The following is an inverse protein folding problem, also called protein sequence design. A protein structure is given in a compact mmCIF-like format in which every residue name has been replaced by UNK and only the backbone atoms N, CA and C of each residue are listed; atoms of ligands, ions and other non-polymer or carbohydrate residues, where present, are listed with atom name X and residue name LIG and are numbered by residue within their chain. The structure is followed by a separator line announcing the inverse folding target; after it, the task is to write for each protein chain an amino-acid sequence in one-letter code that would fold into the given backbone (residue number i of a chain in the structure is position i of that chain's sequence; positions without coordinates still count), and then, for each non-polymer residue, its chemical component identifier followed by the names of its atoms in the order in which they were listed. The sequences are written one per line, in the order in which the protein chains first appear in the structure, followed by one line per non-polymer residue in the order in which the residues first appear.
data_IF_017508710313
#
_entry.id   IF_017508710313
#
_cell.length_a   1.000
_cell.length_b   1.000
_cell.length_c   1.000
_cell.angle_alpha   90.00
_cell.angle_beta   90.00
_cell.angle_gamma   90.00
#
_symmetry.space_group_name_H-M   'P 1'
#
loop_
_entity.id
_entity.type
_entity.pdbx_description
1 polymer ?
#
# COMPACT_ATOMS: atom_id res chain seq x y z
N UNK A 1 -14.23 -11.37 7.90
CA UNK A 1 -13.67 -11.17 7.09
C UNK A 1 -13.49 -9.90 7.83
N UNK A 2 -12.30 -8.82 8.46
CA UNK A 2 -12.01 -7.79 9.05
C UNK A 2 -10.78 -7.50 8.00
N UNK A 3 -10.96 -5.62 8.42
CA UNK A 3 -10.09 -4.94 8.15
C UNK A 3 -8.75 -4.76 9.42
N UNK A 4 -7.67 -5.06 8.81
CA UNK A 4 -5.95 -4.79 9.55
C UNK A 4 -6.24 -3.97 10.90
N UNK A 5 -6.20 -4.47 11.94
CA UNK A 5 -6.18 -3.74 12.73
C UNK A 5 -6.06 -2.19 13.03
N UNK A 6 -4.59 -2.51 12.88
CA UNK A 6 -4.10 -1.22 12.64
C UNK A 6 -4.21 0.07 11.68
N UNK A 7 -4.35 -0.66 10.90
CA UNK A 7 -5.20 0.27 10.16
C UNK A 7 -6.56 0.44 9.99
N UNK A 8 -7.58 0.05 10.69
CA UNK A 8 -8.92 0.56 11.09
C UNK A 8 -8.48 1.34 12.36
N UNK A 9 -7.60 1.26 13.26
CA UNK A 9 -7.45 2.17 14.52
C UNK A 9 -6.62 3.78 13.60
N UNK A 10 -5.87 3.37 12.78
CA UNK A 10 -5.50 4.68 11.98
C UNK A 10 -6.00 5.45 11.68
N UNK A 11 -7.18 5.03 10.71
CA UNK A 11 -8.30 5.28 9.86
C UNK A 11 -9.10 6.50 10.68
N UNK A 12 -9.35 5.64 11.90
CA UNK A 12 -10.07 6.00 13.10
C UNK A 12 -9.37 7.72 13.94
N UNK A 13 -8.63 7.03 14.17
CA UNK A 13 -7.44 8.44 14.48
C UNK A 13 -7.34 9.52 13.54
N UNK A 14 -7.41 9.30 12.63
CA UNK A 14 -7.24 10.32 11.29
C UNK A 14 -8.62 11.13 10.86
N UNK A 15 -9.64 10.22 11.52
CA UNK A 15 -10.86 11.08 10.83
C UNK A 15 -11.41 10.71 9.89
N UNK A 16 -11.00 9.81 8.84
CA UNK A 16 -10.55 9.66 7.54
C UNK A 16 -12.09 9.48 7.04
N UNK A 17 -12.45 9.72 5.97
CA UNK A 17 -13.72 9.85 4.97
C UNK A 17 -13.16 8.63 3.93
N UNK A 18 -13.61 7.65 3.88
CA UNK A 18 -13.59 6.22 3.14
C UNK A 18 -15.05 5.31 2.75
N UNK A 19 -14.93 4.69 1.86
CA UNK A 19 -16.29 3.70 1.69
C UNK A 19 -15.22 2.06 1.76
N UNK A 20 -15.92 1.06 1.78
CA UNK A 20 -15.57 -0.07 1.76
C UNK A 20 -16.63 -1.03 0.85
N UNK A 21 -15.46 -1.84 -0.12
CA UNK A 21 -16.00 -2.72 -0.90
C UNK A 21 -15.92 -3.84 -0.55
N UNK A 22 -16.77 -4.82 -0.96
CA UNK A 22 -16.51 -6.32 -0.43
C UNK A 22 -16.34 -7.11 -1.88
N UNK A 23 -15.48 -8.10 -1.97
CA UNK A 23 -15.39 -8.96 -3.24
C UNK A 23 -15.05 -10.29 -2.81
N UNK A 24 -15.46 -11.40 -3.33
CA UNK A 24 -15.32 -12.49 -3.52
C UNK A 24 -13.21 -12.69 -2.90
N UNK A 25 -13.33 -13.88 -2.11
CA UNK A 25 -11.75 -13.74 -1.77
C UNK A 25 -10.78 -14.21 -2.99
N UNK A 26 -9.64 -13.21 -3.13
CA UNK A 26 -8.57 -13.15 -4.02
C UNK A 26 -7.53 -13.20 -3.41
N UNK A 27 -6.29 -13.47 -4.19
CA UNK A 27 -4.84 -13.97 -3.86
C UNK A 27 -3.99 -12.41 -4.12
N UNK A 28 -4.62 -11.73 -5.21
CA UNK A 28 -3.36 -10.37 -5.35
C UNK A 28 -4.46 -9.62 -5.99
N UNK A 29 -3.29 -7.98 -5.68
CA UNK A 29 -4.44 -6.96 -5.66
C UNK A 29 -4.87 -6.69 -6.47
N UNK A 30 -4.09 -7.27 -8.05
CA UNK A 30 -5.05 -6.99 -9.15
C UNK A 30 -6.36 -7.96 -9.84
N UNK A 31 -6.36 -9.07 -8.83
CA UNK A 31 -7.48 -10.32 -8.77
C UNK A 31 -8.68 -9.37 -8.05
N UNK A 32 -8.37 -8.88 -6.90
CA UNK A 32 -9.11 -8.18 -6.00
C UNK A 32 -9.66 -6.61 -7.05
N UNK A 33 -8.97 -6.36 -7.01
CA UNK A 33 -9.56 -5.21 -8.45
C UNK A 33 -10.96 -5.61 -9.76
N UNK A 34 -10.02 -6.79 -9.96
CA UNK A 34 -10.90 -7.08 -10.80
C UNK A 34 -12.51 -7.78 -10.23
N UNK A 35 -12.27 -8.65 -9.23
CA UNK A 35 -13.66 -9.00 -8.14
C UNK A 35 -14.46 -7.62 -7.94
N UNK A 36 -13.91 -6.79 -7.74
CA UNK A 36 -14.53 -5.88 -7.30
C UNK A 36 -15.19 -4.74 -8.38
N UNK A 37 -14.86 -4.82 -9.63
CA UNK A 37 -15.06 -3.80 -10.51
C UNK A 37 -14.24 -2.59 -10.93
N UNK A 38 -13.04 -2.17 -10.23
CA UNK A 38 -12.28 -1.23 -9.89
C UNK A 38 -11.49 -1.42 -11.15
N UNK A 39 -11.03 -0.26 -11.73
CA UNK A 39 -10.30 -0.69 -12.74
C UNK A 39 -8.53 -0.77 -11.97
N UNK A 40 -7.90 -1.80 -12.66
CA UNK A 40 -6.42 -1.68 -11.77
C UNK A 40 -5.48 -0.60 -11.62
N UNK A 41 -5.48 0.26 -12.16
CA UNK A 41 -4.85 1.43 -11.74
C UNK A 41 -5.17 2.04 -11.08
N UNK A 42 -6.42 2.34 -10.16
CA UNK A 42 -6.75 3.00 -9.36
C UNK A 42 -6.65 2.31 -7.92
N UNK A 43 -5.72 1.36 -8.01
CA UNK A 43 -5.54 0.34 -6.82
C UNK A 43 -4.00 0.42 -6.72
N UNK A 44 -3.98 1.13 -5.18
CA UNK A 44 -2.69 1.07 -4.56
C UNK A 44 -2.61 0.13 -3.99
N UNK A 45 -1.20 -0.47 -4.07
CA UNK A 45 -0.29 -2.00 -3.41
C UNK A 45 0.73 -1.43 -2.69
N UNK A 46 1.26 -2.45 -1.79
CA UNK A 46 2.07 -2.12 -0.93
C UNK A 46 3.11 -3.14 -1.38
N UNK A 47 4.62 -2.67 -1.36
CA UNK A 47 5.92 -3.56 -2.02
C UNK A 47 6.94 -3.05 -0.61
N UNK A 48 7.48 -4.38 -0.05
CA UNK A 48 8.34 -3.79 1.58
C UNK A 48 9.72 -4.07 0.90
N UNK A 49 10.70 -3.02 1.07
CA UNK A 49 11.55 -3.48 0.76
C UNK A 49 12.63 -3.09 1.79
N UNK A 50 13.93 -4.12 1.65
CA UNK A 50 14.63 -4.09 2.82
C UNK A 50 16.03 -3.53 2.23
N UNK A 51 17.07 -2.27 3.25
CA UNK A 51 17.91 -2.00 2.86
C UNK A 51 19.35 -2.78 3.55
N UNK A 52 19.20 -3.91 3.34
CA UNK A 52 20.30 -4.92 3.33
C UNK A 52 20.58 -4.18 5.10
N UNK A 53 20.38 -3.37 6.12
CA UNK A 53 20.92 -3.16 7.29
C UNK A 53 19.76 -2.71 8.47
N UNK A 54 18.74 -3.72 8.10
CA UNK A 54 17.48 -3.85 8.84
C UNK A 54 16.95 -3.49 9.01
N UNK A 55 16.33 -2.30 7.89
CA UNK A 55 15.25 -1.06 7.70
C UNK A 55 14.06 -1.40 6.71
N UNK A 56 13.62 -1.09 6.21
CA UNK A 56 12.05 -1.62 5.79
C UNK A 56 11.68 -0.24 5.51
N UNK A 57 11.35 -0.28 4.10
CA UNK A 57 10.14 0.45 3.43
C UNK A 57 9.18 0.57 3.24
N UNK A 58 8.10 1.12 2.73
CA UNK A 58 6.93 0.34 2.14
C UNK A 58 6.83 1.57 0.87
N UNK A 59 6.70 0.71 -0.01
CA UNK A 59 6.99 1.22 -1.77
C UNK A 59 5.34 1.07 -1.91
N UNK A 60 4.45 2.24 -2.73
CA UNK A 60 3.28 2.19 -2.77
C UNK A 60 3.24 2.56 -3.93
N UNK A 61 2.57 1.37 -4.99
CA UNK A 61 2.39 1.64 -6.45
C UNK A 61 1.64 1.18 -7.24
N UNK A 62 0.75 1.70 -7.61
CA UNK A 62 -0.71 0.96 -8.66
C UNK A 62 0.08 -0.09 -9.24
N UNK A 63 -0.91 -0.98 -8.79
CA UNK A 63 -1.66 -2.14 -9.11
C UNK A 63 -0.89 -2.99 -10.73
N UNK A 64 -1.11 -2.05 -11.67
CA UNK A 64 -0.44 -2.00 -13.10
C UNK A 64 0.77 -1.67 -13.26
N UNK A 65 1.73 -1.19 -12.12
CA UNK A 65 3.13 -0.91 -12.65
C UNK A 65 3.92 -1.94 -11.21
N UNK A 66 5.10 -1.65 -11.47
CA UNK A 66 6.48 -2.59 -10.36
C UNK A 66 7.13 -1.71 -10.26
N UNK A 67 7.61 -1.46 -8.93
CA UNK A 67 8.93 -1.01 -8.31
C UNK A 67 9.50 -1.10 -9.22
N UNK A 68 10.46 0.10 -9.32
CA UNK A 68 11.70 0.05 -9.90
C UNK A 68 13.12 0.41 -8.96
N UNK A 69 13.88 -0.85 -8.36
CA UNK A 69 14.97 -0.31 -7.46
C UNK A 69 15.63 0.92 -7.87
N UNK A 70 16.22 0.92 -9.24
CA UNK A 70 16.85 1.98 -9.49
C UNK A 70 16.43 3.08 -9.57
N UNK A 71 15.14 3.45 -9.33
CA UNK A 71 14.59 4.35 -9.46
C UNK A 71 14.16 4.99 -8.00
N UNK A 72 14.16 3.98 -7.35
CA UNK A 72 14.05 3.93 -5.34
C UNK A 72 15.02 4.54 -4.82
N UNK A 73 16.46 3.71 -5.37
CA UNK A 73 17.80 4.06 -5.24
C UNK A 73 17.83 5.89 -5.66
N UNK A 74 17.62 6.52 -6.31
CA UNK A 74 18.30 7.28 -7.11
C UNK A 74 17.14 8.78 -6.33
N UNK A 75 15.78 7.96 -6.22
CA UNK A 75 15.35 9.18 -5.02
C UNK A 75 15.68 8.58 -3.51
N UNK A 76 16.23 7.53 -2.87
CA UNK A 76 16.24 7.76 -1.70
C UNK A 76 17.96 7.94 -1.04
N UNK A 77 18.71 7.79 -1.82
CA UNK A 77 20.37 7.40 -2.20
C UNK A 77 20.83 6.29 -1.80
N UNK A 78 19.82 5.61 -1.22
CA UNK A 78 20.29 4.06 -0.68
C UNK A 78 19.86 3.07 -1.52
N UNK A 79 20.59 1.41 -1.49
CA UNK A 79 20.28 0.41 -1.99
C UNK A 79 19.37 -0.37 -0.80
N UNK A 80 18.42 -0.77 -2.12
CA UNK A 80 17.06 -1.56 -1.34
C UNK A 80 17.23 -2.83 -2.64
N UNK A 81 16.49 -4.07 -1.62
CA UNK A 81 16.19 -5.57 -2.45
C UNK A 81 14.65 -5.51 -2.04
N UNK A 82 13.48 -6.54 -2.66
CA UNK A 82 12.81 -6.68 -2.48
C UNK A 82 12.53 -7.37 -1.28
N UNK A 83 11.92 -7.04 -0.24
CA UNK A 83 11.79 -8.18 1.51
C UNK A 83 11.28 -9.56 1.08
N UNK A 84 11.51 -10.84 1.78
CA UNK A 84 10.88 -12.12 1.68
C UNK A 84 9.43 -11.78 2.61
N UNK A 85 8.52 -12.31 2.39
CA UNK A 85 7.41 -12.12 3.07
C UNK A 85 7.77 -13.30 4.40
N UNK A 86 8.57 -14.56 4.31
CA UNK A 86 8.75 -14.88 5.39
C UNK A 86 9.45 -13.73 6.66
N UNK A 87 10.20 -12.45 5.87
CA UNK A 87 10.87 -11.84 7.11
C UNK A 87 10.23 -10.75 7.59
N UNK A 88 9.44 -10.24 6.80
CA UNK A 88 8.59 -9.14 7.34
C UNK A 88 7.05 -9.52 7.66
N UNK A 89 6.20 -10.88 7.42
CA UNK A 89 5.27 -11.39 7.63
C UNK A 89 5.04 -10.89 9.32
N UNK A 90 5.58 -11.48 9.87
CA UNK A 90 5.25 -11.12 11.49
C UNK A 90 5.14 -9.56 12.05
N UNK A 91 5.66 -9.17 11.37
CA UNK A 91 5.62 -7.38 11.11
C UNK A 91 3.83 -6.60 10.69
N UNK A 92 3.18 -7.86 10.68
CA UNK A 92 1.81 -7.83 9.61
C UNK A 92 1.03 -8.88 9.84
N UNK A 93 1.47 -9.11 11.21
CA UNK A 93 -0.11 -9.87 11.65
C UNK A 93 -1.47 -10.06 12.02
N UNK A 94 -1.68 -8.77 11.65
CA UNK A 94 -3.32 -8.22 11.09
C UNK A 94 -3.78 -8.66 9.82
N UNK A 95 -2.49 -8.89 9.17
CA UNK A 95 -3.19 -8.81 7.45
C UNK A 95 -2.50 -9.97 6.72
N UNK A 96 -3.02 -10.50 6.14
CA UNK A 96 -2.99 -11.99 5.05
C UNK A 96 -2.14 -11.05 4.26
N UNK A 97 -1.36 -12.25 4.05
CA UNK A 97 -0.11 -12.24 3.00
C UNK A 97 -1.12 -11.75 1.53
N UNK A 98 -0.19 -10.56 0.97
CA UNK A 98 -0.59 -10.11 -0.17
C UNK A 98 -1.30 -9.12 -0.04
N UNK A 99 -1.98 -8.69 1.39
CA UNK A 99 -3.06 -7.81 1.59
C UNK A 99 -2.75 -6.78 2.09
N UNK A 100 -1.60 -6.37 2.11
CA UNK A 100 -0.80 -5.33 3.46
C UNK A 100 -1.57 -4.24 2.57
N UNK A 101 -2.42 -3.24 3.51
CA UNK A 101 -2.73 -2.25 2.99
C UNK A 101 -1.33 -0.81 2.95
N UNK A 102 -1.39 -0.34 1.48
CA UNK A 102 -0.64 0.17 1.14
C UNK A 102 -0.42 1.92 2.07
N UNK A 103 -0.75 1.72 3.66
CA UNK A 103 -0.32 3.02 4.03
C UNK A 103 0.72 2.48 5.42
N UNK A 104 1.94 2.92 5.23
CA UNK A 104 2.80 3.06 5.71
C UNK A 104 2.77 3.45 7.24
N UNK A 105 1.96 4.99 7.50
CA UNK A 105 2.15 4.84 8.81
C UNK A 105 1.38 4.74 10.05
N UNK A 106 0.39 3.66 9.56
CA UNK A 106 -0.83 2.93 9.99
C UNK A 106 0.29 1.74 11.29
N UNK A 107 1.54 1.20 9.99
CA UNK A 107 2.26 0.49 10.43
C UNK A 107 3.75 1.19 11.25
N UNK A 108 3.29 1.99 11.35
CA UNK A 108 4.73 3.05 11.74
C UNK A 108 5.99 3.07 10.85
N UNK A 109 5.89 2.85 9.32
CA UNK A 109 6.79 2.38 8.76
C UNK A 109 6.97 3.21 7.50
N UNK A 110 8.20 3.75 7.19
CA UNK A 110 9.01 4.63 5.97
C UNK A 110 8.38 4.61 4.85
N UNK A 111 7.76 5.54 4.06
CA UNK A 111 6.74 5.49 3.10
C UNK A 111 7.22 6.20 2.13
N UNK A 112 7.55 5.60 0.63
CA UNK A 112 7.42 5.94 -0.75
C UNK A 112 6.06 5.99 -1.38
N UNK A 113 5.37 7.08 -2.19
CA UNK A 113 4.07 6.89 -3.10
C UNK A 113 4.91 6.93 -4.60
N UNK A 114 4.29 6.53 -5.58
CA UNK A 114 4.61 6.75 -6.56
C UNK A 114 3.58 7.71 -7.01
N UNK A 115 4.43 8.70 -7.84
CA UNK A 115 4.43 9.97 -8.10
C UNK A 115 2.65 9.98 -9.19
N UNK A 116 2.16 8.77 -9.85
CA UNK A 116 1.24 8.17 -10.38
C UNK A 116 -0.17 7.98 -9.42
N UNK A 117 -0.06 7.78 -8.69
CA UNK A 117 -1.32 7.90 -7.59
C UNK A 117 -1.85 9.04 -6.84
N UNK A 118 -0.44 10.51 -7.35
CA UNK A 118 -0.96 11.62 -6.73
C UNK A 118 -2.16 12.88 -8.17
N UNK A 119 -1.95 11.87 -8.99
CA UNK A 119 -2.53 12.49 -10.11
C UNK A 119 -4.38 12.01 -10.47
N UNK A 120 -4.25 11.11 -9.45
CA UNK A 120 -5.36 10.38 -9.94
C UNK A 120 -6.81 10.85 -8.33
N UNK A 121 -7.91 10.56 -9.11
CA UNK A 121 -8.95 11.14 -8.54
C UNK A 121 -9.42 10.28 -6.93
N UNK A 122 -9.63 9.10 -7.27
CA UNK A 122 -9.73 8.22 -6.18
C UNK A 122 -8.47 7.17 -6.07
N UNK A 123 -8.74 6.34 -4.79
CA UNK A 123 -7.58 5.60 -4.74
C UNK A 123 -8.63 4.39 -3.99
N UNK A 124 -8.27 2.80 -4.59
CA UNK A 124 -8.23 1.35 -3.50
C UNK A 124 -7.49 0.99 -3.28
N UNK A 125 -7.65 0.21 -1.87
CA UNK A 125 -6.80 -0.36 -1.72
C UNK A 125 -6.89 -1.42 -0.58
N UNK A 126 -6.71 -2.48 -0.31
CA UNK A 126 -6.76 -4.07 0.46
C UNK A 126 -6.99 -3.46 1.49
N UNK A 127 -8.01 -3.76 2.04
CA UNK A 127 -8.20 -3.82 3.80
C UNK A 127 -7.27 -4.61 4.94
N UNK A 128 -6.99 -6.25 4.53
CA UNK A 128 -5.82 -6.59 4.89
C UNK A 128 -6.56 -7.93 4.82
N UNK A 129 -7.73 -8.40 4.46
CA UNK A 129 -7.98 -9.52 4.21
C UNK A 129 -8.59 -10.53 2.78
N UNK A 130 -7.98 -9.88 1.82
CA UNK A 130 -8.41 -10.23 0.57
C UNK A 130 -9.49 -10.32 0.41
N UNK A 131 -10.49 -9.72 1.07
CA UNK A 131 -11.60 -9.46 0.53
C UNK A 131 -12.54 -8.17 0.53
N UNK A 132 -12.06 -7.29 1.71
CA UNK A 132 -12.07 -5.61 1.52
C UNK A 132 -11.50 -4.84 1.08
N UNK A 133 -12.03 -3.87 -0.03
CA UNK A 133 -11.27 -2.97 -0.52
C UNK A 133 -11.78 -1.64 0.28
N UNK A 134 -10.53 -0.62 0.81
CA UNK A 134 -10.88 0.82 1.18
C UNK A 134 -10.87 1.43 -0.71
N UNK A 135 -12.03 2.28 -0.25
CA UNK A 135 -12.16 3.49 -1.33
C UNK A 135 -12.08 4.59 -0.64
N UNK A 136 -11.35 5.58 -0.79
CA UNK A 136 -11.15 6.80 -0.41
C UNK A 136 -10.66 8.07 -1.92
N UNK A 137 -10.87 9.64 -1.47
CA UNK A 137 -10.11 10.17 -2.63
C UNK A 137 -8.37 10.62 -2.42
N UNK A 138 -7.82 10.89 -3.43
CA UNK A 138 -6.52 10.63 -3.68
C UNK A 138 -5.95 11.43 -2.13
N UNK A 139 -6.11 12.99 -2.18
CA UNK A 139 -6.12 13.76 -0.91
C UNK A 139 -6.44 13.19 -0.26
N UNK A 140 -7.49 12.39 0.25
CA UNK A 140 -7.45 11.94 1.92
C UNK A 140 -6.19 10.67 1.99
N UNK A 141 -5.86 9.90 1.00
CA UNK A 141 -5.15 8.71 1.20
C UNK A 141 -3.89 9.82 1.06
N UNK A 142 -3.09 11.01 0.49
CA UNK A 142 -1.93 11.18 0.92
C UNK A 142 -2.00 12.00 2.67
N UNK A 143 -3.03 12.80 2.48
CA UNK A 143 -3.24 12.72 3.85
C UNK A 143 -2.73 12.09 4.85
N UNK A 144 -2.90 10.38 4.82
CA UNK A 144 -2.72 9.66 5.66
C UNK A 144 -1.18 9.33 6.12
N UNK A 145 -0.36 10.02 5.02
CA UNK A 145 0.68 9.69 5.27
C UNK A 145 1.51 10.84 5.17
N UNK A 146 1.93 11.64 5.63
CA UNK A 146 2.18 13.57 5.35
C UNK A 146 3.78 13.16 5.79
N UNK A 147 3.86 12.41 5.89
CA UNK A 147 5.93 12.78 5.92
C UNK A 147 5.96 11.42 4.42
N UNK A 148 5.45 10.94 3.84
CA UNK A 148 6.07 9.98 2.70
C UNK A 148 6.18 10.53 1.49
N UNK A 149 7.63 10.53 1.42
CA UNK A 149 8.27 10.91 -0.17
C UNK A 149 7.55 10.58 -1.30
N UNK A 150 6.89 11.29 -2.08
CA UNK A 150 6.91 11.49 -3.27
C UNK A 150 7.45 11.66 -4.58
N UNK A 151 7.48 10.64 -5.50
CA UNK A 151 8.28 10.13 -6.50
C UNK A 151 8.21 9.44 -7.75
N UNK A 152 8.91 9.28 -8.68
CA UNK A 152 8.94 8.23 -9.64
C UNK A 152 9.57 7.10 -9.38
N UNK A 153 9.31 6.43 -8.94
CA UNK A 153 9.63 4.56 -8.29
C UNK A 153 9.05 3.45 -9.13
N UNK A 154 8.40 3.59 -10.08
CA UNK A 154 7.67 2.38 -10.78
C UNK A 154 8.20 2.81 -12.18
N UNK A 155 7.81 1.18 -12.55
CA UNK A 155 8.07 1.52 -13.78
C UNK A 155 6.66 0.34 -14.81
#
# INVERSE_FOLDING_TARGET
MTMATRLQSYLSQQHSRYDMLQHDPSMTTREAARRAGVPPHLMAKSVILDDFQGHWLMAVVPATRQVNLNKVRKLTKRHWRLARENEFGPRFSDCANGAIPPVGSAFEMETLIDESLTGIKDVYFESGDHEGLVHMSSKQFLKLMPTAQCGPISE
#
